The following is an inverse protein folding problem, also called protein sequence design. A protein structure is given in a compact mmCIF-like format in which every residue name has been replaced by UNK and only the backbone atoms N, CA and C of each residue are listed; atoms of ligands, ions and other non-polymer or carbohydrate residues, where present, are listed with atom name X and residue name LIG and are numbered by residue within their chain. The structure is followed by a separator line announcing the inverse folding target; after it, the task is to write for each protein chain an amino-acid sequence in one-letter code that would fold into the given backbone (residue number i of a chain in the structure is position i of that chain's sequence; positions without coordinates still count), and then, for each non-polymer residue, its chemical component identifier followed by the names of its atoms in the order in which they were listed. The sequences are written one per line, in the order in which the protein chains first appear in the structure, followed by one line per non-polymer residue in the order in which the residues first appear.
data_IF_182246980288
#
_entry.id   IF_182246980288
#
_cell.length_a   1.000
_cell.length_b   1.000
_cell.length_c   1.000
_cell.angle_alpha   90.00
_cell.angle_beta   90.00
_cell.angle_gamma   90.00
#
_symmetry.space_group_name_H-M   'P 1'
#
loop_
_entity.id
_entity.type
_entity.pdbx_description
1 polymer ?
#
# COMPACT_ATOMS: atom_id res chain seq x y z
N UNK A 1 -15.69 1.79 32.88
CA UNK A 1 -14.88 1.32 33.20
C UNK A 1 -15.38 0.36 31.85
N UNK A 2 -14.27 0.22 30.61
CA UNK A 2 -15.23 -0.70 29.38
C UNK A 2 -15.26 -1.67 30.25
N UNK A 3 -15.98 -3.03 29.93
CA UNK A 3 -15.66 -4.39 30.08
C UNK A 3 -15.15 -4.97 28.88
N UNK A 4 -13.88 -6.17 29.41
CA UNK A 4 -13.84 -7.29 28.71
C UNK A 4 -14.26 -7.42 27.29
N UNK A 5 -15.14 -7.95 27.26
CA UNK A 5 -16.48 -7.28 25.92
C UNK A 5 -16.07 -5.93 24.88
N UNK A 6 -16.06 -5.41 25.09
CA UNK A 6 -16.06 -3.73 24.64
C UNK A 6 -14.50 -3.50 24.00
N UNK A 7 -13.27 -4.03 24.66
CA UNK A 7 -12.19 -4.46 24.42
C UNK A 7 -11.97 -5.97 23.47
N UNK A 8 -12.80 -6.34 23.14
CA UNK A 8 -12.90 -7.67 22.11
C UNK A 8 -13.30 -6.82 20.71
N UNK A 9 -14.37 -6.12 21.00
CA UNK A 9 -15.41 -5.70 20.02
C UNK A 9 -14.49 -4.80 19.19
N UNK A 10 -13.70 -3.92 19.53
CA UNK A 10 -12.28 -3.17 18.96
C UNK A 10 -11.39 -4.16 18.30
N UNK A 11 -11.38 -5.53 18.44
CA UNK A 11 -10.50 -6.12 17.74
C UNK A 11 -11.36 -6.88 16.31
N UNK A 12 -12.19 -6.37 15.63
CA UNK A 12 -12.92 -6.50 14.62
C UNK A 12 -11.76 -6.76 13.67
N UNK A 13 -11.64 -8.23 12.84
CA UNK A 13 -11.17 -8.18 11.76
C UNK A 13 -11.38 -7.13 10.42
N UNK A 14 -10.56 -6.00 10.64
CA UNK A 14 -11.29 -5.21 9.39
C UNK A 14 -11.03 -5.91 8.19
N UNK A 15 -10.08 -6.67 7.72
CA UNK A 15 -9.53 -7.54 6.55
C UNK A 15 -10.04 -9.38 6.97
N UNK A 16 -10.66 -9.92 5.94
CA UNK A 16 -10.60 -10.96 6.06
C UNK A 16 -9.92 -11.59 4.82
N UNK A 17 -9.19 -11.57 3.95
CA UNK A 17 -8.97 -12.33 3.13
C UNK A 17 -8.46 -13.70 2.68
N UNK A 18 -8.63 -14.43 3.63
CA UNK A 18 -7.90 -15.60 4.14
C UNK A 18 -6.41 -15.84 3.97
N UNK A 19 -5.96 -15.09 4.40
CA UNK A 19 -4.30 -14.78 3.84
C UNK A 19 -3.72 -14.37 5.08
N UNK A 20 -2.90 -14.67 6.43
CA UNK A 20 -3.28 -14.58 7.94
C UNK A 20 -2.25 -13.51 8.16
N UNK A 21 -0.82 -13.68 6.92
CA UNK A 21 0.20 -12.64 6.70
C UNK A 21 -0.75 -10.76 6.06
N UNK A 22 -1.42 -11.17 5.40
CA UNK A 22 -1.84 -9.93 4.65
C UNK A 22 -2.99 -9.70 5.84
N UNK A 23 -3.40 -10.14 6.60
CA UNK A 23 -4.74 -10.03 7.57
C UNK A 23 -4.38 -9.30 8.66
N UNK A 24 -3.23 -9.69 8.64
CA UNK A 24 -2.21 -9.19 10.13
C UNK A 24 -1.85 -7.87 10.08
N UNK A 25 -0.85 -7.91 8.80
CA UNK A 25 -0.64 -6.49 8.00
C UNK A 25 -1.97 -5.41 7.87
N UNK A 26 -3.00 -5.98 7.58
CA UNK A 26 -4.08 -4.52 7.09
C UNK A 26 -4.55 -4.43 8.37
N UNK A 27 -4.63 -5.50 9.19
CA UNK A 27 -5.23 -4.51 10.86
C UNK A 27 -4.13 -4.20 11.82
N UNK A 28 -2.86 -4.21 11.50
CA UNK A 28 -1.71 -3.45 12.44
C UNK A 28 -1.71 -2.03 11.58
N UNK A 29 -2.11 -1.98 10.29
CA UNK A 29 -1.76 -0.92 9.43
C UNK A 29 -3.46 0.34 9.84
N UNK A 30 -4.54 -0.56 9.80
CA UNK A 30 -5.77 0.36 10.39
C UNK A 30 -5.72 0.84 11.70
N UNK A 31 -4.72 0.43 12.24
CA UNK A 31 -4.87 0.38 14.28
C UNK A 31 -3.82 1.48 14.07
N UNK A 32 -2.91 1.97 13.26
CA UNK A 32 -2.06 2.88 13.15
C UNK A 32 -2.59 4.07 12.66
N UNK A 33 -3.10 4.20 12.04
CA UNK A 33 -4.20 4.96 11.04
C UNK A 33 -5.10 5.47 12.01
N UNK A 34 -5.99 4.88 12.99
CA UNK A 34 -6.85 5.12 13.50
C UNK A 34 -6.50 6.01 14.75
N UNK A 35 -5.00 5.55 15.05
CA UNK A 35 -4.34 6.60 16.18
C UNK A 35 -3.75 7.92 15.59
N UNK A 36 -3.71 7.80 14.20
CA UNK A 36 -3.37 9.04 13.76
C UNK A 36 -4.85 9.93 12.96
N UNK A 37 -6.18 9.45 13.15
CA UNK A 37 -7.17 10.07 12.71
C UNK A 37 -7.55 10.12 10.89
N UNK A 38 -7.05 8.64 10.41
CA UNK A 38 -6.96 8.45 9.59
C UNK A 38 -8.25 7.51 9.01
N UNK A 39 -9.07 8.08 8.04
CA UNK A 39 -10.06 7.17 7.64
C UNK A 39 -9.73 6.45 7.09
N UNK A 40 -9.46 4.74 6.98
CA UNK A 40 -8.71 3.68 6.45
C UNK A 40 -10.11 2.96 5.70
N UNK A 41 -9.90 2.88 4.57
CA UNK A 41 -10.94 1.52 4.18
C UNK A 41 -10.30 0.50 3.16
N UNK A 42 -10.58 -0.81 3.07
CA UNK A 42 -9.98 -1.93 2.42
C UNK A 42 -11.26 -2.45 1.35
N UNK A 43 -10.64 -2.81 -0.03
CA UNK A 43 -11.73 -3.52 -0.75
C UNK A 43 -10.55 -4.31 -0.61
N UNK A 44 -11.10 -6.19 -0.27
CA UNK A 44 -10.26 -7.48 -0.90
C UNK A 44 -11.35 -8.14 -1.25
N UNK A 45 -10.96 -9.64 -1.68
CA UNK A 45 -11.61 -10.46 -1.87
C UNK A 45 -10.43 -11.82 -1.49
N UNK A 46 -10.69 -13.00 -1.78
CA UNK A 46 -9.66 -14.49 -1.60
C UNK A 46 -8.79 -14.64 -1.79
N UNK A 47 -7.88 -13.97 -1.15
CA UNK A 47 -6.14 -13.87 -1.41
C UNK A 47 -5.45 -15.28 -0.76
N UNK A 48 -5.84 -16.68 -0.34
CA UNK A 48 -5.38 -17.38 -0.13
C UNK A 48 -4.87 -18.18 -1.12
N UNK A 49 -5.15 -18.18 -2.55
CA UNK A 49 -4.84 -18.42 -3.65
C UNK A 49 -3.16 -17.81 -4.10
N UNK A 50 -2.74 -17.00 -3.58
CA UNK A 50 -1.60 -16.01 -3.62
C UNK A 50 -0.42 -17.08 -3.67
N UNK A 51 0.64 -16.64 -4.95
CA UNK A 51 1.76 -17.47 -5.13
C UNK A 51 3.12 -16.89 -4.52
N UNK A 52 3.13 -15.57 -4.84
CA UNK A 52 3.91 -13.99 -4.50
C UNK A 52 4.36 -14.52 -2.85
N UNK A 53 5.82 -14.73 -3.05
CA UNK A 53 6.19 -14.80 -1.75
C UNK A 53 5.82 -13.55 -0.43
N UNK A 54 5.70 -14.42 0.99
CA UNK A 54 4.90 -13.53 1.78
C UNK A 54 5.93 -12.25 2.23
N UNK A 55 7.21 -12.33 1.96
CA UNK A 55 8.27 -11.07 2.56
C UNK A 55 7.97 -10.34 1.62
N UNK A 56 7.81 -10.44 0.25
CA UNK A 56 7.63 -9.45 -1.14
C UNK A 56 6.23 -8.88 -0.65
N UNK A 57 5.56 -9.66 -0.27
CA UNK A 57 3.63 -8.89 0.35
C UNK A 57 3.66 -8.03 1.16
N UNK A 58 4.92 -8.36 2.61
CA UNK A 58 4.84 -7.47 3.28
C UNK A 58 5.70 -6.36 2.78
N UNK A 59 6.31 -6.07 2.39
CA UNK A 59 7.74 -5.26 1.62
C UNK A 59 6.67 -4.37 1.08
N UNK A 60 6.36 -5.21 -0.32
CA UNK A 60 5.43 -3.92 -1.00
C UNK A 60 4.06 -3.39 -0.08
N UNK A 61 3.06 -4.21 0.50
CA UNK A 61 2.22 -3.49 1.03
C UNK A 61 2.34 -2.92 2.88
N UNK A 62 2.99 -3.07 3.22
CA UNK A 62 3.89 -2.61 4.08
C UNK A 62 3.85 -1.07 4.21
N UNK A 63 5.11 -1.01 3.01
CA UNK A 63 5.92 0.01 2.58
C UNK A 63 4.69 1.40 1.63
N UNK A 64 3.90 0.69 1.29
CA UNK A 64 2.77 1.20 0.68
C UNK A 64 1.76 2.16 1.42
N UNK A 65 1.26 1.39 2.36
CA UNK A 65 0.72 1.93 3.72
C UNK A 65 1.22 2.83 4.44
N UNK A 66 2.71 2.32 4.83
CA UNK A 66 3.82 3.71 5.68
C UNK A 66 3.46 4.45 4.85
N UNK A 67 3.85 4.84 3.50
CA UNK A 67 3.95 5.78 2.71
C UNK A 67 2.42 6.30 2.77
N UNK A 68 1.31 5.77 2.97
CA UNK A 68 0.17 6.49 2.31
C UNK A 68 -0.08 7.27 4.46
N UNK A 69 0.47 6.41 5.33
CA UNK A 69 0.07 6.96 6.66
C UNK A 69 0.80 7.98 6.94
N UNK A 70 2.04 8.08 6.49
CA UNK A 70 3.25 9.48 6.37
C UNK A 70 2.60 10.49 5.81
N UNK A 71 2.05 10.79 4.58
CA UNK A 71 1.28 11.56 3.58
C UNK A 71 0.23 12.30 4.30
N UNK A 72 -0.85 11.29 4.49
CA UNK A 72 -2.19 12.06 5.62
C UNK A 72 -1.76 13.03 6.82
N UNK A 73 -0.50 11.92 7.82
CA UNK A 73 -0.44 12.90 8.71
C UNK A 73 0.07 14.29 9.11
N UNK A 74 0.43 14.81 7.19
CA UNK A 74 0.92 15.85 6.78
C UNK A 74 -0.38 17.04 7.05
N UNK A 75 -1.18 16.33 6.62
CA UNK A 75 -2.85 17.31 6.42
C UNK A 75 -3.38 17.70 7.91
N UNK A 76 -4.29 18.65 7.57
CA UNK A 76 -5.44 18.71 8.88
C UNK A 76 -6.20 16.72 9.36
N UNK A 77 -6.35 16.91 10.63
CA UNK A 77 -7.12 15.85 10.74
C UNK A 77 -8.60 15.47 10.19
N UNK A 78 -9.06 16.44 9.85
CA UNK A 78 -10.37 15.88 8.89
C UNK A 78 -10.34 15.26 7.45
N UNK A 79 -8.90 15.64 6.91
CA UNK A 79 -8.68 15.36 6.15
C UNK A 79 -8.02 14.46 5.00
N UNK A 80 -7.77 13.33 6.41
CA UNK A 80 -7.01 12.25 5.80
C UNK A 80 -7.81 10.95 5.69
N UNK A 81 -7.94 10.40 4.44
CA UNK A 81 -8.27 9.18 4.44
C UNK A 81 -6.96 8.46 3.09
N UNK A 82 -7.38 7.08 3.49
CA UNK A 82 -6.59 6.24 2.96
C UNK A 82 -7.86 5.01 2.49
N UNK A 83 -7.61 4.51 1.05
CA UNK A 83 -8.14 3.37 0.39
C UNK A 83 -7.43 2.34 -0.41
N UNK A 84 -7.26 1.12 0.21
CA UNK A 84 -6.99 0.22 -0.11
C UNK A 84 -7.59 -1.04 -1.13
N UNK A 85 -7.04 -1.48 -2.21
CA UNK A 85 -7.58 -2.24 -2.71
C UNK A 85 -7.04 -3.62 -3.20
N UNK A 86 -7.03 -4.72 -3.05
CA UNK A 86 -6.05 -5.86 -2.50
C UNK A 86 -6.55 -6.87 -3.32
N UNK A 87 -7.04 -7.82 -4.44
CA UNK A 87 -7.93 -8.19 -5.33
C UNK A 87 -6.82 -9.19 -6.11
N UNK A 88 -7.17 -10.24 -5.61
CA UNK A 88 -6.53 -11.44 -6.64
C UNK A 88 -7.94 -11.78 -7.66
N UNK A 89 -7.35 -12.09 -8.91
CA UNK A 89 -8.41 -13.06 -10.12
C UNK A 89 -7.57 -13.20 -10.85
N UNK A 90 -7.35 -13.38 -12.58
CA UNK A 90 -6.07 -14.12 -13.21
C UNK A 90 -4.46 -13.65 -13.00
N UNK A 91 -4.82 -12.08 -12.37
CA UNK A 91 -3.48 -11.12 -11.83
C UNK A 91 -3.74 -10.84 -10.41
N UNK A 92 -2.65 -10.41 -9.34
CA UNK A 92 -2.48 -9.67 -8.41
C UNK A 92 -3.16 -8.35 -8.68
N UNK A 93 -3.69 -7.81 -8.58
CA UNK A 93 -4.09 -6.38 -8.20
C UNK A 93 -4.02 -5.71 -7.21
N UNK A 94 -3.35 -4.96 -6.79
CA UNK A 94 -2.80 -3.86 -5.45
C UNK A 94 -3.08 -2.14 -6.45
N UNK A 95 -3.97 -1.59 -4.94
CA UNK A 95 -4.28 -0.24 -5.44
C UNK A 95 -4.08 0.43 -4.24
N UNK A 96 -2.92 1.92 -3.70
CA UNK A 96 -3.42 2.46 -2.47
C UNK A 96 -3.47 3.70 -2.89
N UNK A 97 -4.60 4.16 -2.36
CA UNK A 97 -4.76 5.55 -2.63
C UNK A 97 -5.04 6.44 -1.82
N UNK A 98 -4.30 7.76 -1.31
CA UNK A 98 -4.30 8.18 -0.10
C UNK A 98 -4.09 9.99 -0.48
N UNK A 99 -4.81 10.64 0.64
CA UNK A 99 -4.74 12.35 0.71
C UNK A 99 -3.73 12.66 1.22
N UNK A 100 -2.57 13.47 0.19
CA UNK A 100 -1.46 13.96 0.29
C UNK A 100 -1.59 15.48 -0.03
N UNK A 101 -0.22 16.49 0.69
CA UNK A 101 0.11 17.26 0.32
C UNK A 101 0.30 17.41 -1.23
N UNK A 102 0.91 17.97 -2.17
CA UNK A 102 1.16 18.04 -3.46
C UNK A 102 2.76 16.95 -3.56
N UNK A 103 2.39 16.25 -4.50
CA UNK A 103 3.41 15.60 -5.13
C UNK A 103 3.77 15.71 -6.35
N UNK A 104 5.14 15.68 -6.69
CA UNK A 104 5.76 15.73 -8.21
C UNK A 104 6.19 14.56 -8.49
N UNK A 105 5.91 13.81 -9.51
CA UNK A 105 6.49 12.32 -10.18
C UNK A 105 6.94 12.72 -11.70
N UNK A 106 8.00 12.38 -11.25
CA UNK A 106 9.21 12.80 -12.12
C UNK A 106 9.28 11.18 -12.55
N UNK A 107 9.51 10.69 -13.72
CA UNK A 107 10.61 9.18 -15.03
C UNK A 107 9.97 8.04 -13.56
N UNK A 108 9.09 8.14 -13.31
CA UNK A 108 8.41 6.58 -11.99
C UNK A 108 9.21 6.96 -10.53
N UNK A 109 9.34 7.90 -10.44
CA UNK A 109 10.13 8.56 -9.10
C UNK A 109 9.57 9.49 -8.43
N UNK A 110 9.26 9.88 -6.99
CA UNK A 110 8.51 10.88 -6.59
C UNK A 110 9.73 12.23 -6.07
N UNK A 111 9.67 13.48 -6.59
CA UNK A 111 10.51 14.32 -6.66
C UNK A 111 10.65 14.79 -5.06
N UNK A 112 11.47 14.33 -4.34
CA UNK A 112 11.59 14.84 -2.93
C UNK A 112 12.29 16.21 -2.68
N UNK A 113 11.68 16.96 -2.23
CA UNK A 113 11.92 18.89 -1.88
C UNK A 113 13.20 18.80 -0.96
N UNK A 114 13.52 17.73 -0.72
CA UNK A 114 14.13 17.65 1.04
C UNK A 114 15.69 17.05 0.69
N UNK A 115 16.91 17.82 1.13
CA UNK A 115 18.44 17.20 1.47
C UNK A 115 18.11 16.30 2.93
N UNK A 116 19.00 15.84 2.82
CA UNK A 116 19.53 14.58 2.28
C UNK A 116 18.43 13.00 2.76
N UNK A 117 19.66 12.19 2.49
CA UNK A 117 18.18 10.81 2.21
C UNK A 117 17.95 10.47 3.55
N UNK A 118 16.61 10.79 4.01
CA UNK A 118 16.11 10.68 5.58
C UNK A 118 15.50 9.47 4.51
N UNK A 119 15.34 8.30 5.79
CA UNK A 119 14.75 7.30 5.58
C UNK A 119 13.37 6.39 5.00
N UNK A 120 13.05 8.32 4.58
CA UNK A 120 11.76 7.77 3.17
C UNK A 120 11.58 7.26 1.88
N UNK A 121 12.89 7.85 1.51
CA UNK A 121 13.29 7.30 0.01
C UNK A 121 13.36 5.76 0.09
N UNK A 122 13.65 5.12 1.20
CA UNK A 122 13.85 3.63 0.54
C UNK A 122 12.68 2.94 0.45
N UNK A 123 11.33 3.13 1.30
CA UNK A 123 10.05 2.47 1.05
C UNK A 123 10.10 2.32 -0.08
N UNK A 124 9.61 3.09 -1.28
CA UNK A 124 9.43 2.88 -2.14
C UNK A 124 10.43 2.27 -3.33
N UNK A 125 11.63 2.67 -3.15
CA UNK A 125 13.15 1.68 -3.98
C UNK A 125 12.88 0.31 -2.83
N UNK A 126 12.51 0.12 -1.95
CA UNK A 126 12.51 -1.61 -1.77
C UNK A 126 11.15 -2.53 -2.46
N UNK A 127 9.90 -1.44 -2.47
CA UNK A 127 8.71 -1.79 -3.54
C UNK A 127 9.16 -1.93 -5.06
N UNK A 128 9.75 -1.35 -5.14
CA UNK A 128 10.28 -1.41 -6.78
C UNK A 128 11.36 -2.89 -7.32
N UNK A 129 12.08 -3.12 -5.85
CA UNK A 129 13.30 -4.24 -5.64
C UNK A 129 12.56 -5.42 -5.71
N UNK A 130 11.21 -5.41 -5.02
CA UNK A 130 10.41 -6.60 -4.73
C UNK A 130 9.72 -7.22 -6.11
N UNK A 131 8.96 -5.59 -6.76
CA UNK A 131 7.81 -5.71 -8.10
C UNK A 131 9.19 -6.50 -8.68
N UNK A 132 10.37 -6.17 -9.13
CA UNK A 132 11.07 -6.69 -9.91
C UNK A 132 11.76 -8.30 -10.05
N UNK A 133 11.07 -9.16 -9.06
CA UNK A 133 10.91 -10.40 -9.12
C UNK A 133 9.93 -10.40 -9.98
N UNK A 134 8.90 -10.36 -10.09
CA UNK A 134 7.87 -10.65 -10.49
C UNK A 134 7.38 -9.96 -12.18
N UNK A 135 6.68 -10.31 -13.01
CA UNK A 135 6.13 -10.00 -14.03
C UNK A 135 5.14 -9.21 -13.65
N UNK A 136 5.56 -7.46 -13.49
CA UNK A 136 4.64 -6.74 -13.00
C UNK A 136 4.62 -5.25 -13.65
N UNK A 137 3.13 -4.41 -13.51
CA UNK A 137 3.19 -3.21 -14.04
C UNK A 137 3.03 -2.36 -12.55
N UNK A 138 3.53 -0.92 -12.69
CA UNK A 138 2.79 -0.30 -11.79
C UNK A 138 2.64 1.09 -12.23
N UNK A 139 1.78 1.81 -11.41
CA UNK A 139 1.93 3.48 -12.00
C UNK A 139 1.62 4.27 -10.62
N UNK A 140 2.03 5.61 -10.58
CA UNK A 140 1.72 6.77 -9.79
C UNK A 140 1.26 7.74 -10.60
N UNK A 141 -0.06 8.40 -10.15
CA UNK A 141 -0.68 9.68 -10.13
C UNK A 141 -0.84 10.28 -8.50
N UNK A 142 -0.61 12.12 -9.17
CA UNK A 142 -1.28 12.48 -8.14
C UNK A 142 -2.21 13.51 -8.81
N UNK A 143 -3.75 13.75 -8.28
CA UNK A 143 -5.10 14.12 -9.12
C UNK A 143 -5.72 14.57 -8.04
N UNK A 144 -5.92 15.86 -8.05
CA UNK A 144 -7.14 16.44 -6.89
C UNK A 144 -6.84 16.13 -5.52
N UNK A 145 -5.83 16.72 -4.61
CA UNK A 145 -5.37 16.27 -3.63
C UNK A 145 -4.78 14.79 -3.15
N UNK A 146 -5.17 13.62 -4.12
CA UNK A 146 -4.82 12.00 -3.81
C UNK A 146 -3.63 11.78 -4.80
N UNK A 147 -2.39 10.84 -3.64
CA UNK A 147 -1.75 10.11 -4.55
C UNK A 147 -2.15 8.58 -4.72
N UNK A 148 -1.66 8.16 -5.76
CA UNK A 148 -2.07 6.90 -6.24
C UNK A 148 -0.94 6.15 -6.32
N UNK A 149 -1.01 4.77 -6.37
CA UNK A 149 0.54 3.91 -6.58
C UNK A 149 -0.55 2.19 -6.37
N UNK A 150 -0.19 1.81 -8.22
CA UNK A 150 -1.03 1.13 -8.70
C UNK A 150 -0.17 -0.12 -9.17
N UNK A 151 -1.01 -1.62 -8.79
CA UNK A 151 0.44 -2.49 -9.26
C UNK A 151 -0.67 -3.77 -10.00
N UNK A 152 -0.48 -4.07 -10.93
CA UNK A 152 -0.74 -5.52 -11.49
C UNK A 152 0.12 -5.96 -11.84
N UNK A 153 0.52 -7.50 -10.83
CA UNK A 153 1.38 -8.41 -11.18
C UNK A 153 1.04 -10.04 -11.65
N UNK A 154 1.59 -11.16 -12.50
CA UNK A 154 1.10 -11.88 -12.44
C UNK A 154 1.13 -12.89 -10.97
N UNK A 155 0.21 -13.57 -10.51
CA UNK A 155 0.44 -14.44 -9.50
C UNK A 155 1.07 -15.83 -9.61
N UNK A 156 2.66 -15.58 -9.17
CA UNK A 156 3.49 -16.45 -9.89
C UNK A 156 4.62 -16.38 -8.64
N UNK A 157 5.54 -17.33 -8.52
CA UNK A 157 6.59 -17.58 -6.99
C UNK A 157 7.78 -16.50 -7.97
N UNK A 158 8.64 -15.79 -7.25
CA UNK A 158 9.78 -14.97 -7.83
C UNK A 158 10.98 -15.23 -8.40
N UNK A 159 11.07 -14.53 -9.39
CA UNK A 159 12.28 -15.39 -10.20
C UNK A 159 13.19 -13.84 -10.91
N UNK A 160 14.67 -13.61 -10.93
CA UNK A 160 15.20 -12.96 -11.25
C UNK A 160 15.09 -12.63 -12.73
N UNK A 161 14.66 -13.46 -13.82
CA UNK A 161 14.16 -13.30 -15.14
C UNK A 161 12.74 -12.30 -15.06
N UNK A 162 12.25 -11.82 -14.28
CA UNK A 162 10.83 -11.45 -14.09
C UNK A 162 11.19 -10.07 -14.49
N UNK A 163 10.24 -8.94 -15.01
CA UNK A 163 10.28 -7.73 -15.77
C UNK A 163 9.28 -7.05 -14.57
N UNK A 164 9.50 -5.98 -14.13
CA UNK A 164 8.71 -4.71 -13.54
C UNK A 164 8.49 -3.43 -15.11
N UNK A 165 7.38 -2.97 -15.09
CA UNK A 165 6.77 -1.92 -15.71
C UNK A 165 6.38 -1.02 -15.76
N UNK A 166 6.90 0.51 -15.73
CA UNK A 166 6.07 1.34 -15.57
C UNK A 166 4.90 1.61 -16.70
N UNK A 167 3.87 2.54 -16.39
CA UNK A 167 2.64 2.51 -17.41
C UNK A 167 3.65 4.33 -17.58
N UNK A 168 3.70 4.44 -18.94
CA UNK A 168 3.72 5.90 -18.78
C UNK A 168 2.36 6.37 -19.88
N UNK A 169 1.75 7.05 -18.93
CA UNK A 169 0.69 7.83 -19.47
C UNK A 169 1.15 9.01 -20.68
N UNK A 170 0.82 8.56 -22.06
CA UNK A 170 1.10 9.85 -22.69
C UNK A 170 0.26 10.89 -22.71
N UNK A 171 0.84 12.07 -22.60
CA UNK A 171 0.41 13.53 -22.55
C UNK A 171 -0.45 13.45 -23.56
#
# INVERSE_FOLDING_TARGET
MATLQEQQTDRILIANTRNSTIDALLNQKAQVAKKNNIDIRFKVNDLSGIQVAPIDLVIIIGNLLDNAIEACVKLPAGEREIYAQLLLEDTLFLSFRNTSPPVEIVNSYIATTKKPPDLHGFGLQNVKTALGKYDSFYDMAYEDGYFSFTIEMENDLPSATKKTRFLLHES
#
